data_IF_649714670902
#
_entry.id   IF_649714670902
#
_cell.length_a   1.000
_cell.length_b   1.000
_cell.length_c   1.000
_cell.angle_alpha   90.00
_cell.angle_beta   90.00
_cell.angle_gamma   90.00
#
_symmetry.space_group_name_H-M   'P 1'
#
loop_
_entity.id
_entity.type
_entity.pdbx_description
1 polymer ?
#
# COMPACT_ATOMS: atom_id res chain seq x y z
N UNK A 1 -2.32 25.04 -30.43
CA UNK A 1 -2.31 24.22 -29.59
C UNK A 1 -3.31 23.36 -29.89
N UNK A 2 -3.01 21.83 -29.89
CA UNK A 2 -4.00 20.50 -29.88
C UNK A 2 -4.59 20.77 -28.68
N UNK A 3 -5.76 20.52 -28.79
CA UNK A 3 -6.47 20.38 -27.26
C UNK A 3 -5.77 18.96 -26.48
N UNK A 4 -5.23 19.38 -25.61
CA UNK A 4 -4.75 17.89 -24.78
C UNK A 4 -5.43 17.38 -24.14
N UNK A 5 -7.22 17.68 -23.94
CA UNK A 5 -7.69 16.86 -23.63
C UNK A 5 -8.54 15.88 -24.02
N UNK A 6 -8.22 16.28 -25.74
CA UNK A 6 -8.52 14.94 -26.51
C UNK A 6 -7.72 13.89 -26.41
N UNK A 7 -5.80 14.38 -25.99
CA UNK A 7 -5.43 13.10 -25.67
C UNK A 7 -5.22 12.59 -24.19
N UNK A 8 -5.43 13.70 -23.39
CA UNK A 8 -6.17 12.79 -22.26
C UNK A 8 -7.37 12.09 -22.07
N UNK A 9 -8.35 12.37 -22.94
CA UNK A 9 -9.34 10.98 -22.92
C UNK A 9 -8.62 10.32 -23.85
N UNK A 10 -8.19 10.21 -24.85
CA UNK A 10 -7.55 8.58 -25.75
C UNK A 10 -6.69 8.56 -24.32
N UNK A 11 -5.89 8.81 -23.75
CA UNK A 11 -5.43 8.10 -23.16
C UNK A 11 -6.08 7.25 -21.62
N UNK A 12 -7.06 8.02 -21.33
CA UNK A 12 -7.79 7.08 -20.26
C UNK A 12 -8.67 6.01 -20.44
N UNK A 13 -8.70 5.80 -21.77
CA UNK A 13 -9.55 5.14 -22.46
C UNK A 13 -8.38 3.84 -23.23
N UNK A 14 -6.97 4.03 -23.11
CA UNK A 14 -5.82 3.14 -23.69
C UNK A 14 -5.59 2.79 -22.36
N UNK A 15 -5.26 3.22 -20.84
CA UNK A 15 -4.60 3.09 -20.24
C UNK A 15 -5.66 3.32 -18.94
N UNK A 16 -6.62 2.83 -18.73
CA UNK A 16 -8.05 3.46 -17.45
C UNK A 16 -6.70 2.75 -15.89
N UNK A 17 -6.74 4.18 -15.25
CA UNK A 17 -6.32 3.67 -13.74
C UNK A 17 -4.84 4.59 -13.93
N UNK A 18 -3.88 4.66 -14.91
CA UNK A 18 -2.74 5.59 -14.78
C UNK A 18 -2.21 6.83 -14.68
N UNK A 19 -3.69 6.99 -14.85
CA UNK A 19 -3.98 8.90 -15.10
C UNK A 19 -3.40 9.55 -13.42
N UNK A 20 -3.49 8.33 -12.50
CA UNK A 20 -3.18 9.03 -10.70
C UNK A 20 -1.29 8.87 -10.44
N UNK A 21 -0.88 7.98 -11.47
CA UNK A 21 0.63 7.69 -11.20
C UNK A 21 1.17 8.89 -12.45
N UNK A 22 0.45 9.36 -13.57
CA UNK A 22 0.85 10.14 -14.70
C UNK A 22 0.41 11.43 -14.38
N UNK A 23 0.03 12.29 -13.55
CA UNK A 23 -0.70 12.77 -13.51
C UNK A 23 0.43 14.46 -12.67
N UNK A 24 0.02 15.66 -12.55
CA UNK A 24 1.06 16.36 -11.80
C UNK A 24 1.38 15.98 -10.42
N UNK A 25 2.61 16.21 -9.86
CA UNK A 25 3.12 16.29 -8.70
C UNK A 25 3.61 15.17 -8.33
N UNK A 26 4.14 13.78 -9.13
CA UNK A 26 5.03 13.31 -9.82
C UNK A 26 6.08 13.76 -10.19
N UNK A 27 7.04 14.01 -9.15
CA UNK A 27 8.35 15.03 -9.09
C UNK A 27 9.33 14.82 -10.32
N UNK A 28 9.28 13.10 -10.93
CA UNK A 28 9.85 12.74 -12.17
C UNK A 28 9.38 12.59 -13.22
N UNK A 29 8.26 13.22 -13.74
CA UNK A 29 7.74 13.22 -15.03
C UNK A 29 8.20 14.43 -15.37
N UNK A 30 8.82 14.71 -16.73
CA UNK A 30 9.14 16.35 -17.11
C UNK A 30 7.79 17.06 -18.11
N UNK A 31 7.18 15.58 -19.11
CA UNK A 31 6.28 15.97 -19.89
C UNK A 31 5.17 17.03 -19.20
N UNK A 32 4.83 18.26 -20.07
CA UNK A 32 4.12 19.14 -19.17
C UNK A 32 1.93 18.78 -20.09
N UNK A 33 2.49 18.10 -20.83
CA UNK A 33 1.04 17.75 -21.52
C UNK A 33 0.91 16.14 -21.37
N UNK A 34 -0.52 15.70 -21.69
CA UNK A 34 -1.17 14.47 -22.25
C UNK A 34 -0.26 14.08 -23.19
N UNK A 35 -0.11 14.44 -24.62
CA UNK A 35 0.41 13.96 -25.43
C UNK A 35 2.01 13.38 -25.39
N UNK A 36 2.98 14.52 -24.48
CA UNK A 36 4.13 14.11 -24.23
C UNK A 36 4.08 12.94 -23.22
N UNK A 37 2.86 12.87 -22.22
CA UNK A 37 3.10 11.58 -21.76
C UNK A 37 2.95 10.31 -22.83
N UNK A 38 1.81 10.08 -23.27
CA UNK A 38 1.33 9.13 -24.28
C UNK A 38 2.73 8.63 -25.11
N UNK A 39 3.26 9.58 -25.65
CA UNK A 39 4.13 9.19 -26.18
C UNK A 39 5.49 8.65 -25.56
N UNK A 40 5.80 9.22 -24.23
CA UNK A 40 6.87 8.65 -23.71
C UNK A 40 6.24 7.00 -23.43
N UNK A 41 5.56 6.89 -22.89
CA UNK A 41 4.60 5.31 -22.67
C UNK A 41 5.04 4.58 -23.92
N UNK A 42 4.95 5.12 -25.02
CA UNK A 42 4.48 3.94 -26.62
C UNK A 42 6.11 3.96 -26.64
N UNK A 43 6.94 4.94 -26.23
CA UNK A 43 8.68 4.61 -26.27
C UNK A 43 9.46 4.05 -25.09
N UNK A 44 8.24 3.41 -24.32
CA UNK A 44 8.83 2.42 -23.39
C UNK A 44 9.78 2.72 -22.24
N UNK A 45 9.32 4.61 -22.24
CA UNK A 45 10.37 5.81 -21.36
C UNK A 45 10.04 4.80 -19.70
N UNK A 46 10.65 5.16 -18.58
CA UNK A 46 10.88 4.53 -17.62
C UNK A 46 10.26 5.55 -16.96
N UNK A 47 8.96 5.55 -15.68
CA UNK A 47 8.47 6.49 -15.14
C UNK A 47 8.55 5.57 -13.75
N UNK A 48 8.50 6.68 -12.65
CA UNK A 48 8.33 6.01 -10.96
C UNK A 48 6.99 5.42 -10.62
N UNK A 49 6.64 4.84 -9.32
CA UNK A 49 5.38 4.68 -9.13
C UNK A 49 5.80 3.56 -7.87
N UNK A 50 5.05 3.61 -6.66
CA UNK A 50 5.28 2.56 -5.86
C UNK A 50 3.67 1.18 -6.39
N UNK A 51 5.09 0.07 -6.12
CA UNK A 51 4.28 -1.03 -6.53
C UNK A 51 3.89 -2.02 -5.37
N UNK A 52 2.52 -2.22 -5.25
CA UNK A 52 2.04 -2.60 -4.09
C UNK A 52 2.39 -4.36 -3.93
N UNK A 53 3.14 -4.83 -3.02
CA UNK A 53 3.82 -5.67 -2.54
C UNK A 53 3.08 -6.73 -2.51
N UNK A 54 3.57 -8.37 -3.43
CA UNK A 54 2.33 -9.74 -4.06
C UNK A 54 2.61 -10.32 -2.93
N UNK A 55 3.49 -10.61 -1.78
CA UNK A 55 4.34 -11.81 -1.80
C UNK A 55 3.04 -12.43 -0.79
N UNK A 56 2.10 -13.84 -1.14
CA UNK A 56 1.37 -14.69 -0.79
C UNK A 56 2.15 -15.84 -1.50
N UNK A 57 3.04 -16.10 -1.11
CA UNK A 57 3.78 -17.60 -1.82
C UNK A 57 4.47 -17.70 -0.25
N UNK A 58 4.51 -17.12 0.77
CA UNK A 58 5.24 -17.79 2.24
C UNK A 58 4.30 -17.79 3.10
N UNK A 59 2.95 -18.12 3.53
CA UNK A 59 2.20 -18.42 4.77
C UNK A 59 2.87 -18.19 6.19
N UNK A 60 3.46 -18.43 6.18
CA UNK A 60 4.35 -18.13 7.59
C UNK A 60 4.38 -16.70 7.90
N UNK A 61 5.15 -15.82 7.25
CA UNK A 61 5.68 -14.39 7.85
C UNK A 61 5.47 -13.66 6.64
N UNK A 62 4.42 -13.19 5.65
CA UNK A 62 4.36 -12.42 4.32
C UNK A 62 4.26 -10.52 4.75
N UNK A 63 5.11 -10.40 3.71
CA UNK A 63 4.87 -8.76 3.84
C UNK A 63 4.01 -8.00 3.19
N UNK A 64 2.53 -8.34 3.39
CA UNK A 64 1.62 -8.10 3.23
C UNK A 64 1.23 -6.81 3.65
N UNK A 65 0.11 -5.82 1.96
CA UNK A 65 -0.50 -4.18 3.07
C UNK A 65 1.12 -3.51 2.40
N UNK A 66 1.79 -3.61 2.07
CA UNK A 66 3.18 -3.20 1.67
C UNK A 66 3.26 -2.75 0.29
N UNK A 67 3.79 -1.28 0.23
CA UNK A 67 4.39 -0.78 -1.11
C UNK A 67 5.80 -0.15 -1.16
N UNK A 68 6.07 -0.15 -2.21
CA UNK A 68 8.02 0.07 -2.45
C UNK A 68 7.85 0.66 -3.69
N UNK A 69 8.46 1.78 -3.64
CA UNK A 69 8.94 2.51 -5.04
C UNK A 69 10.31 2.37 -5.88
N UNK A 70 9.93 1.98 -7.04
CA UNK A 70 10.08 1.64 -8.41
C UNK A 70 10.57 2.03 -9.46
N UNK A 71 11.24 1.90 -10.32
CA UNK A 71 11.17 2.50 -11.40
C UNK A 71 10.04 0.92 -12.46
N UNK A 72 9.22 1.53 -13.31
CA UNK A 72 8.25 0.82 -13.80
C UNK A 72 8.40 1.59 -15.30
N UNK A 73 8.60 0.79 -16.12
CA UNK A 73 8.46 0.44 -17.70
C UNK A 73 7.72 -0.42 -18.49
N UNK A 74 6.50 0.50 -19.57
CA UNK A 74 5.07 -0.84 -20.17
C UNK A 74 5.94 -1.63 -20.56
N UNK A 75 5.12 -2.97 -21.12
CA UNK A 75 5.86 -3.89 -21.20
C UNK A 75 5.01 -4.14 -23.16
N UNK A 76 5.94 -4.53 -24.32
CA UNK A 76 5.38 -4.66 -25.27
C UNK A 76 3.88 -5.06 -25.50
N UNK A 77 2.70 -4.41 -25.84
CA UNK A 77 1.52 -4.72 -25.94
C UNK A 77 1.32 -6.01 -26.83
N UNK A 78 0.67 -7.07 -26.18
CA UNK A 78 0.15 -8.04 -26.66
C UNK A 78 -1.33 -8.74 -26.33
N UNK A 79 -1.60 -7.90 -25.11
CA UNK A 79 -2.72 -7.91 -24.32
C UNK A 79 -3.63 -6.68 -24.57
N UNK A 80 -4.87 -7.15 -24.30
CA UNK A 80 -5.82 -5.67 -23.64
C UNK A 80 -5.67 -5.24 -22.26
N UNK A 81 -4.89 -6.12 -21.49
CA UNK A 81 -4.76 -5.16 -20.31
C UNK A 81 -2.83 -4.59 -19.92
N UNK A 82 -2.77 -3.62 -20.35
CA UNK A 82 -0.83 -3.00 -19.87
C UNK A 82 -0.61 -3.86 -18.73
N UNK A 83 0.51 -4.32 -19.23
CA UNK A 83 1.65 -4.83 -17.88
C UNK A 83 3.48 -4.16 -17.95
N UNK A 84 3.31 -3.97 -16.75
CA UNK A 84 4.80 -3.21 -16.85
C UNK A 84 5.94 -4.25 -16.46
N UNK A 85 7.04 -4.19 -16.82
CA UNK A 85 8.60 -4.22 -15.81
C UNK A 85 8.88 -3.42 -14.62
N UNK A 86 8.76 -4.00 -13.51
CA UNK A 86 9.22 -2.81 -12.50
C UNK A 86 10.80 -3.22 -12.11
N UNK A 87 11.38 -2.10 -11.30
CA UNK A 87 12.74 -2.58 -10.99
C UNK A 87 12.94 -1.55 -9.49
N UNK A 88 12.66 -2.47 -8.98
CA UNK A 88 12.77 -2.23 -7.34
C UNK A 88 14.11 -1.00 -6.52
N UNK A 89 14.12 -0.27 -6.28
CA UNK A 89 15.65 0.47 -5.60
C UNK A 89 16.10 -0.80 -4.74
N UNK A 90 17.15 -0.31 -4.79
CA UNK A 90 18.66 -1.90 -4.19
C UNK A 90 17.96 -1.63 -3.16
N UNK A 91 17.99 -3.13 -2.10
CA UNK A 91 18.18 -3.21 -0.19
C UNK A 91 19.33 -2.59 0.10
N UNK A 92 19.98 -1.45 0.44
CA UNK A 92 21.22 -1.42 0.69
C UNK A 92 22.02 -0.25 0.03
N UNK A 93 22.81 0.09 0.60
CA UNK A 93 24.46 0.75 -0.01
C UNK A 93 25.18 -0.16 -1.00
N UNK A 94 24.68 -1.37 -1.17
CA UNK A 94 26.44 -2.12 -1.70
C UNK A 94 25.09 -2.94 -3.29
N UNK A 95 26.53 -3.35 -3.48
CA UNK A 95 25.89 -4.74 -4.81
C UNK A 95 24.73 -5.22 -4.54
N UNK A 96 23.49 -5.04 -4.06
CA UNK A 96 22.67 -5.73 -3.73
C UNK A 96 21.46 -5.88 -4.64
N UNK A 97 21.25 -7.11 -5.15
CA UNK A 97 20.60 -7.97 -6.29
C UNK A 97 19.23 -6.58 -6.09
N UNK A 98 19.28 -5.76 -7.28
CA UNK A 98 18.24 -5.13 -7.91
C UNK A 98 17.39 -6.30 -8.25
N UNK A 99 15.74 -5.93 -7.44
CA UNK A 99 15.05 -6.79 -7.61
C UNK A 99 14.26 -6.26 -8.96
N UNK A 100 13.75 -7.25 -9.77
CA UNK A 100 13.00 -7.24 -11.52
C UNK A 100 11.63 -7.47 -11.47
N UNK A 101 10.63 -7.43 -11.42
CA UNK A 101 9.46 -8.29 -11.43
C UNK A 101 8.89 -7.63 -13.12
N UNK A 102 8.22 -8.39 -13.45
CA UNK A 102 7.97 -8.53 -15.29
C UNK A 102 6.30 -9.41 -15.02
N UNK A 103 5.31 -8.52 -15.74
CA UNK A 103 4.62 -9.02 -15.98
C UNK A 103 3.70 -8.20 -14.71
N UNK A 104 3.85 -6.76 -13.95
CA UNK A 104 3.01 -6.53 -13.09
C UNK A 104 1.70 -5.59 -13.60
N UNK A 105 0.50 -6.11 -13.37
CA UNK A 105 -0.73 -5.51 -13.78
C UNK A 105 -0.54 -3.85 -13.34
N UNK A 106 -1.48 -3.18 -13.74
CA UNK A 106 -1.72 -1.81 -13.42
C UNK A 106 -2.47 -1.37 -12.13
N UNK A 107 -3.17 -2.47 -11.45
CA UNK A 107 -3.90 -2.44 -10.52
C UNK A 107 -2.67 -2.44 -9.14
N UNK A 108 -1.84 -3.25 -9.26
CA UNK A 108 -0.50 -3.15 -8.63
C UNK A 108 0.56 -1.73 -8.27
N UNK A 109 -0.03 -0.63 -9.37
CA UNK A 109 1.01 0.45 -9.30
C UNK A 109 -0.22 0.95 -9.10
N UNK A 110 0.38 2.59 -7.93
CA UNK A 110 0.09 3.31 -7.27
C UNK A 110 1.04 4.58 -7.15
N UNK A 111 0.45 6.01 -7.29
CA UNK A 111 1.49 7.12 -7.11
C UNK A 111 2.38 7.15 -5.47
N UNK A 112 3.46 7.25 -5.64
CA UNK A 112 4.43 7.38 -3.95
C UNK A 112 3.73 8.96 -3.84
N UNK A 113 3.37 8.68 -2.31
CA UNK A 113 2.71 9.37 -1.12
C UNK A 113 3.77 10.93 -1.71
N UNK A 114 2.99 12.29 -2.17
CA UNK A 114 3.24 13.62 -2.11
C UNK A 114 4.86 13.95 -1.03
N UNK A 115 5.44 14.72 -1.60
CA UNK A 115 6.66 14.82 -0.75
C UNK A 115 7.90 13.82 -0.56
N UNK A 116 7.23 12.03 -0.46
CA UNK A 116 7.87 10.97 -0.04
C UNK A 116 9.50 11.08 -0.73
N UNK A 117 10.42 10.69 -0.14
CA UNK A 117 11.56 9.86 -0.29
C UNK A 117 11.61 8.86 0.36
N UNK A 118 12.28 7.48 -0.27
CA UNK A 118 12.33 6.43 0.16
C UNK A 118 13.51 6.12 1.29
N UNK A 119 14.38 7.31 1.26
CA UNK A 119 15.87 7.47 2.11
C UNK A 119 15.64 8.75 3.22
N UNK A 120 14.52 8.95 3.72
CA UNK A 120 14.59 9.69 4.62
C UNK A 120 12.91 9.57 4.82
N UNK A 121 13.12 10.02 5.95
CA UNK A 121 11.55 9.98 7.56
C UNK A 121 10.88 11.49 6.56
N UNK A 122 9.53 10.80 6.32
CA UNK A 122 8.62 11.80 5.68
C UNK A 122 8.08 12.84 6.96
N UNK A 123 7.48 13.70 6.48
CA UNK A 123 7.63 15.21 7.70
C UNK A 123 6.40 15.58 7.28
N UNK A 124 5.30 15.13 6.34
CA UNK A 124 4.22 16.16 5.45
C UNK A 124 3.17 16.05 6.37
N UNK A 125 2.57 15.19 7.27
CA UNK A 125 1.34 15.09 7.77
C UNK A 125 1.30 16.12 8.61
N UNK A 126 0.12 17.41 8.67
CA UNK A 126 -0.41 18.22 9.83
C UNK A 126 -1.27 17.50 10.90
N UNK A 127 -1.95 16.07 10.68
CA UNK A 127 -3.09 15.67 11.13
C UNK A 127 -2.27 14.52 11.89
N UNK A 128 -3.45 14.82 13.34
CA UNK A 128 -2.32 14.15 14.37
C UNK A 128 -3.52 12.15 14.06
N UNK A 129 -3.12 11.14 13.88
CA UNK A 129 -3.96 10.45 13.75
C UNK A 129 -4.65 10.01 14.83
N UNK A 130 -6.19 9.52 14.82
CA UNK A 130 -6.95 9.27 16.03
C UNK A 130 -7.15 7.29 16.14
N UNK A 131 -7.25 7.21 16.71
CA UNK A 131 -7.56 5.91 17.79
C UNK A 131 -8.43 5.14 16.76
N UNK A 132 -8.51 4.13 16.28
CA UNK A 132 -9.21 3.13 14.66
C UNK A 132 -9.44 3.95 13.47
N UNK A 133 -8.54 5.19 13.84
CA UNK A 133 -8.06 5.62 12.12
C UNK A 133 -7.11 4.72 11.53
N UNK A 134 -7.31 4.72 9.39
CA UNK A 134 -6.33 3.73 8.78
C UNK A 134 -4.91 4.99 8.53
N UNK A 135 -3.96 4.42 8.62
CA UNK A 135 -2.63 5.28 8.78
C UNK A 135 -1.84 4.09 7.38
N UNK A 136 -1.11 5.20 7.00
CA UNK A 136 0.03 4.52 6.04
C UNK A 136 1.94 4.55 7.31
N UNK A 137 2.43 3.86 7.36
CA UNK A 137 3.90 4.03 8.44
C UNK A 137 5.11 4.25 7.01
N UNK A 138 5.86 4.75 7.34
CA UNK A 138 7.53 4.26 6.46
C UNK A 138 8.12 3.13 7.49
N UNK A 139 8.27 1.78 6.39
CA UNK A 139 9.38 0.60 7.93
C UNK A 139 10.40 0.15 6.66
N UNK A 140 11.43 -0.26 7.63
CA UNK A 140 12.33 -0.82 6.81
C UNK A 140 12.94 -2.01 7.42
N UNK A 141 13.15 -2.95 6.91
CA UNK A 141 14.39 -4.64 7.72
C UNK A 141 15.11 -3.43 8.09
N UNK A 142 15.89 -2.53 7.32
CA UNK A 142 17.53 -2.28 8.02
C UNK A 142 17.59 -0.61 7.81
N UNK A 143 18.47 0.19 8.58
CA UNK A 143 18.95 1.49 8.65
C UNK A 143 19.10 1.97 7.07
N UNK A 144 19.98 1.61 6.41
CA UNK A 144 20.42 1.99 5.23
C UNK A 144 19.63 0.81 4.30
N UNK A 145 18.21 0.68 4.19
CA UNK A 145 17.35 0.08 3.01
C UNK A 145 16.49 1.27 2.67
N UNK A 146 16.21 1.29 1.69
CA UNK A 146 14.64 2.33 1.29
C UNK A 146 13.35 2.21 2.32
N UNK A 147 12.99 3.16 2.44
CA UNK A 147 11.44 2.88 3.27
C UNK A 147 10.45 2.46 2.10
N UNK A 148 9.37 1.49 2.75
CA UNK A 148 8.23 1.11 1.95
C UNK A 148 6.61 2.49 2.71
N UNK A 149 5.98 1.76 2.45
CA UNK A 149 4.77 2.21 3.36
C UNK A 149 4.02 1.09 3.50
N UNK A 150 3.69 1.00 4.84
CA UNK A 150 2.54 -0.39 4.92
C UNK A 150 1.41 0.32 5.71
N UNK A 151 -0.02 -0.52 5.50
CA UNK A 151 -1.04 0.01 5.68
C UNK A 151 -1.67 -0.60 7.24
N UNK A 152 -1.96 -0.13 8.07
CA UNK A 152 -2.51 -0.35 9.48
C UNK A 152 -3.11 0.85 10.07
N UNK A 153 -3.93 0.36 11.04
CA UNK A 153 -4.57 0.74 11.97
C UNK A 153 -3.93 1.09 12.95
N UNK A 154 -4.34 2.53 13.55
CA UNK A 154 -3.98 2.76 15.15
C UNK A 154 -4.89 2.07 16.15
N UNK A 155 -4.43 1.21 16.85
CA UNK A 155 -5.02 0.91 18.14
C UNK A 155 -5.13 1.29 19.35
N UNK A 156 -3.92 2.50 19.87
CA UNK A 156 -3.64 2.92 20.75
C UNK A 156 -2.90 4.40 20.70
N UNK A 157 -3.29 5.38 21.36
CA UNK A 157 -2.14 6.39 21.58
C UNK A 157 -1.51 6.73 22.91
N UNK A 158 -0.29 6.35 23.23
CA UNK A 158 -0.06 6.20 24.37
C UNK A 158 1.33 7.18 25.03
N UNK A 159 1.10 8.34 25.39
CA UNK A 159 2.06 9.37 25.37
C UNK A 159 2.29 10.02 24.29
N UNK A 160 3.95 9.69 23.36
CA UNK A 160 4.05 10.02 22.38
C UNK A 160 4.33 9.30 21.41
N UNK A 161 3.75 8.29 21.41
CA UNK A 161 3.83 6.86 20.68
C UNK A 161 2.40 6.54 20.03
N UNK A 162 2.28 5.97 18.67
CA UNK A 162 1.12 4.88 18.40
C UNK A 162 1.36 3.76 18.28
N UNK A 163 0.13 3.00 19.05
CA UNK A 163 0.30 1.81 18.48
C UNK A 163 -0.48 1.13 17.17
N UNK A 164 0.22 1.31 16.35
CA UNK A 164 -0.28 0.47 14.85
C UNK A 164 -0.25 -0.71 15.14
N UNK A 165 -1.99 -1.26 14.43
CA UNK A 165 -1.84 -2.94 14.23
C UNK A 165 -2.22 -3.23 13.10
N UNK A 166 -1.45 -4.67 12.36
CA UNK A 166 -1.91 -4.63 11.47
C UNK A 166 -2.48 -6.14 11.20
N UNK A 167 -3.63 -5.70 11.04
CA UNK A 167 -4.72 -7.07 10.88
C UNK A 167 -5.05 -7.81 9.82
N UNK A 168 -3.60 -8.05 8.99
CA UNK A 168 -3.50 -8.59 8.32
C UNK A 168 -2.69 -10.15 8.76
N UNK A 169 -1.98 -9.95 9.84
CA UNK A 169 -1.13 -10.76 10.35
C UNK A 169 -2.02 -11.35 11.55
N UNK A 170 -2.43 -12.79 12.11
CA UNK A 170 -2.38 -13.09 13.22
C UNK A 170 -2.07 -12.38 14.69
N UNK A 171 -2.90 -12.55 15.60
CA UNK A 171 -3.13 -12.10 16.89
C UNK A 171 -1.57 -12.30 17.72
N UNK A 172 -1.24 -13.67 17.19
CA UNK A 172 -0.11 -14.35 17.98
C UNK A 172 1.42 -13.77 17.13
N UNK A 173 0.96 -13.08 16.46
CA UNK A 173 2.65 -12.64 15.03
C UNK A 173 2.78 -11.77 15.69
N UNK A 174 4.19 -11.55 16.04
CA UNK A 174 5.07 -10.63 16.36
C UNK A 174 4.68 -9.13 15.52
N UNK A 175 4.62 -9.42 14.14
CA UNK A 175 4.20 -8.22 13.06
C UNK A 175 2.85 -7.50 13.03
N UNK A 176 2.11 -8.23 14.33
CA UNK A 176 0.36 -7.64 14.18
C UNK A 176 0.95 -6.38 14.94
N UNK A 177 1.36 -5.79 15.66
CA UNK A 177 1.64 -4.44 16.36
C UNK A 177 2.78 -3.94 16.16
N UNK A 178 2.78 -2.68 16.24
CA UNK A 178 3.91 -2.02 16.43
C UNK A 178 3.82 -0.23 16.75
N UNK A 179 4.82 -0.46 17.85
CA UNK A 179 4.69 1.28 18.92
C UNK A 179 6.26 1.77 17.70
N UNK A 180 5.22 3.14 17.42
CA UNK A 180 5.89 3.63 16.86
C UNK A 180 5.52 5.38 17.09
N UNK A 181 6.50 5.96 17.40
CA UNK A 181 6.84 7.67 17.56
C UNK A 181 5.95 8.66 16.46
N UNK A 182 5.01 9.12 17.70
CA UNK A 182 4.77 10.36 16.82
C UNK A 182 5.01 11.38 16.13
N UNK A 183 6.46 11.32 16.60
CA UNK A 183 7.23 12.60 16.43
C UNK A 183 8.48 12.25 15.97
N UNK A 184 8.73 11.72 14.63
CA UNK A 184 10.01 11.23 14.04
C UNK A 184 10.34 12.26 12.81
N UNK A 185 11.35 12.84 13.38
CA UNK A 185 12.54 13.48 12.73
C UNK A 185 13.86 12.72 12.05
N UNK A 186 14.00 11.49 12.52
CA UNK A 186 14.71 10.39 12.22
C UNK A 186 13.79 9.02 12.44
N UNK A 187 14.69 8.32 11.85
CA UNK A 187 14.59 6.56 11.64
C UNK A 187 14.38 5.79 13.18
N UNK A 188 13.46 5.65 13.74
CA UNK A 188 13.38 5.25 15.13
C UNK A 188 13.32 3.40 14.75
N UNK A 189 13.67 3.10 16.09
CA UNK A 189 13.22 1.21 16.09
C UNK A 189 11.72 0.59 15.77
N UNK A 190 11.75 0.14 15.34
CA UNK A 190 10.46 -0.31 15.64
C UNK A 190 10.82 -1.79 16.68
N UNK A 191 9.71 -1.72 17.36
CA UNK A 191 9.76 -2.78 18.84
C UNK A 191 8.31 -3.42 18.78
N UNK A 192 8.15 -4.91 18.94
CA UNK A 192 7.16 -5.22 19.69
C UNK A 192 7.38 -6.32 20.75
N UNK A 193 7.08 -6.38 21.89
CA UNK A 193 7.38 -6.97 23.23
C UNK A 193 9.13 -7.17 23.13
N UNK A 194 9.66 -6.25 23.20
CA UNK A 194 10.97 -6.73 23.66
C UNK A 194 11.76 -6.50 22.04
N UNK A 195 11.36 -7.22 20.87
CA UNK A 195 11.91 -8.09 19.45
C UNK A 195 11.97 -6.21 18.99
N UNK A 196 13.32 -6.84 18.13
CA UNK A 196 13.39 -5.57 17.11
C UNK A 196 12.74 -6.04 16.12
N UNK A 197 11.74 -5.17 15.31
CA UNK A 197 11.23 -5.43 13.65
C UNK A 197 11.81 -4.61 12.50
N UNK A 198 12.89 -3.86 13.13
CA UNK A 198 13.72 -2.70 11.92
C UNK A 198 13.30 -1.44 12.43
N UNK A 199 13.11 -0.70 11.50
CA UNK A 199 13.28 0.74 11.37
C UNK A 199 12.11 1.64 10.85
N UNK A 200 11.17 2.50 11.45
CA UNK A 200 9.54 3.09 11.01
C UNK A 200 10.49 4.55 11.10
N UNK A 201 9.58 5.33 10.43
CA UNK A 201 9.78 6.60 9.68
C UNK A 201 8.15 7.33 9.73
N UNK A 202 7.82 8.19 9.24
CA UNK A 202 7.08 9.09 8.94
C UNK A 202 5.67 8.52 8.72
N UNK A 203 4.51 8.99 9.32
CA UNK A 203 2.90 8.21 9.41
C UNK A 203 2.43 9.06 9.31
N UNK A 204 1.37 8.71 7.88
CA UNK A 204 0.53 9.82 7.72
C UNK A 204 -0.81 8.89 8.07
N UNK A 205 -2.16 9.98 8.39
CA UNK A 205 -3.13 9.04 8.18
C UNK A 205 -3.70 9.46 6.74
N UNK A 206 -4.99 8.19 6.44
CA UNK A 206 -5.32 7.95 5.34
C UNK A 206 -6.70 8.69 5.06
N UNK A 207 -6.94 9.12 3.85
CA UNK A 207 -8.50 9.32 3.50
C UNK A 207 -9.57 8.13 3.44
N UNK A 208 -10.49 8.26 3.37
CA UNK A 208 -11.49 7.38 2.92
C UNK A 208 -10.68 6.66 1.47
N UNK A 209 -10.93 7.73 0.44
CA UNK A 209 -10.36 6.82 -0.94
C UNK A 209 -8.74 6.44 -0.63
N UNK A 210 -8.51 7.05 -0.34
CA UNK A 210 -6.83 6.27 -0.23
C UNK A 210 -6.47 4.83 0.64
N UNK A 211 -7.60 4.78 1.94
CA UNK A 211 -8.21 3.55 2.47
C UNK A 211 -8.68 2.36 1.22
N UNK A 212 -9.32 2.68 0.11
CA UNK A 212 -10.25 2.09 -0.56
C UNK A 212 -9.39 1.50 -1.67
N UNK A 213 -8.59 2.77 -2.06
CA UNK A 213 -7.19 2.39 -3.19
C UNK A 213 -6.75 1.14 -2.48
N UNK A 214 -6.23 0.87 -1.05
CA UNK A 214 -5.64 0.16 -0.95
C UNK A 214 -6.68 -1.62 -0.70
N UNK A 215 -7.93 -1.28 -0.46
CA UNK A 215 -9.08 -2.66 -0.55
C UNK A 215 -8.89 -2.89 -1.95
N UNK A 216 -9.15 -1.96 -2.64
CA UNK A 216 -9.33 -2.68 -4.33
C UNK A 216 -7.77 -3.66 -4.54
N UNK A 217 -6.87 -2.75 -4.05
CA UNK A 217 -5.81 -4.14 -4.59
C UNK A 217 -5.17 -4.96 -3.38
N UNK A 218 -5.90 -5.49 -2.61
CA UNK A 218 -5.89 -6.57 -1.73
C UNK A 218 -6.98 -7.48 -2.09
N UNK A 219 -8.16 -7.07 -3.01
CA UNK A 219 -9.30 -7.81 -3.33
C UNK A 219 -8.63 -8.27 -4.74
N UNK A 220 -8.28 -7.27 -5.75
CA UNK A 220 -7.80 -7.91 -6.84
C UNK A 220 -6.29 -8.87 -6.56
N UNK A 221 -5.62 -8.70 -6.07
CA UNK A 221 -4.63 -9.65 -5.57
C UNK A 221 -5.28 -11.42 -5.21
N UNK A 222 -6.82 -11.05 -4.09
CA UNK A 222 -7.38 -12.14 -4.09
C UNK A 222 -7.93 -12.70 -4.83
N UNK A 223 -8.65 -11.97 -6.20
CA UNK A 223 -9.30 -12.27 -7.74
C UNK A 223 -8.15 -13.33 -8.39
N UNK A 224 -6.50 -12.78 -8.70
CA UNK A 224 -5.67 -13.24 -9.11
C UNK A 224 -5.13 -14.76 -8.40
N UNK A 225 -5.52 -14.74 -7.10
CA UNK A 225 -4.81 -15.67 -6.43
C UNK A 225 -5.67 -17.28 -6.97
N UNK A 226 -5.01 -18.50 -6.87
CA UNK A 226 -5.72 -20.02 -7.22
C UNK A 226 -6.64 -20.37 -6.19
N UNK A 227 -7.60 -20.62 -6.75
CA UNK A 227 -9.21 -21.07 -6.12
C UNK A 227 -8.62 -21.45 -4.36
N UNK A 228 -7.79 -22.35 -4.03
CA UNK A 228 -7.82 -23.05 -3.15
C UNK A 228 -6.61 -21.65 -1.95
N UNK A 229 -6.30 -20.86 -2.54
CA UNK A 229 -5.57 -19.38 -1.80
C UNK A 229 -7.17 -18.81 -1.73
N UNK A 230 -7.82 -18.78 -2.34
CA UNK A 230 -8.65 -17.49 -2.01
C UNK A 230 -9.77 -18.28 -0.68
N UNK A 231 -9.80 -19.51 -0.51
CA UNK A 231 -10.55 -20.16 0.46
C UNK A 231 -10.12 -19.92 1.45
N UNK A 232 -8.74 -19.76 2.13
CA UNK A 232 -8.06 -19.39 3.20
C UNK A 232 -8.46 -18.06 3.74
N UNK A 233 -7.98 -17.06 2.67
CA UNK A 233 -8.46 -15.60 2.82
C UNK A 233 -10.22 -15.12 3.39
N UNK A 234 -10.93 -16.08 2.25
CA UNK A 234 -12.56 -15.96 2.78
C UNK A 234 -13.01 -15.91 4.22
N UNK A 235 -12.32 -17.03 4.88
CA UNK A 235 -12.32 -17.89 6.30
C UNK A 235 -12.11 -16.92 7.26
N UNK A 236 -11.37 -16.24 6.89
CA UNK A 236 -10.54 -15.12 7.88
C UNK A 236 -11.87 -13.77 8.11
N UNK A 237 -11.92 -13.11 6.80
CA UNK A 237 -13.00 -12.24 6.53
C UNK A 237 -14.81 -12.92 7.12
N UNK A 238 -14.44 -14.02 7.52
CA UNK A 238 -16.27 -14.40 8.08
C UNK A 238 -16.40 -14.12 9.51
N UNK A 239 -15.00 -13.62 10.09
CA UNK A 239 -15.16 -13.62 12.07
C UNK A 239 -15.07 -11.95 12.09
N UNK A 240 -15.95 -10.93 10.76
CA UNK A 240 -16.12 -9.50 10.75
C UNK A 240 -17.64 -9.49 10.56
N UNK A 241 -18.41 -10.34 10.12
CA UNK A 241 -19.95 -10.45 10.11
C UNK A 241 -20.44 -11.49 11.27
N UNK A 242 -19.68 -11.96 12.33
CA UNK A 242 -20.22 -12.83 13.00
C UNK A 242 -20.52 -11.63 14.21
N UNK A 243 -20.16 -10.24 14.48
CA UNK A 243 -20.30 -9.87 15.73
C UNK A 243 -21.27 -8.49 15.55
N UNK A 244 -22.19 -8.63 14.26
CA UNK A 244 -23.54 -7.46 13.93
C UNK A 244 -24.58 -8.10 14.28
N UNK A 245 -24.61 -10.01 14.77
CA UNK A 245 -25.66 -10.27 14.42
C UNK A 245 -26.30 -10.97 16.05
N UNK A 246 -25.47 -11.03 16.72
CA UNK A 246 -25.42 -11.32 18.44
C UNK A 246 -25.96 -10.02 19.33
N UNK A 247 -26.96 -8.87 18.70
CA UNK A 247 -27.21 -7.71 19.38
C UNK A 247 -28.56 -7.96 19.30
N UNK A 248 -29.77 -8.97 18.90
CA UNK A 248 -30.78 -8.76 18.68
C UNK A 248 -31.38 -9.75 18.98
N UNK A 249 -31.38 -10.67 19.86
CA UNK A 249 -32.49 -12.25 20.67
C UNK A 249 -32.15 -12.16 21.75
N UNK A 250 -32.33 -10.92 22.93
CA UNK A 250 -32.65 -11.18 24.07
C UNK A 250 -33.86 -10.11 24.62
N UNK A 251 -34.47 -9.79 24.08
CA UNK A 251 -35.74 -9.40 24.77
C UNK A 251 -37.08 -10.07 23.91
N UNK A 252 -37.54 -10.91 24.05
CA UNK A 252 -38.78 -11.57 23.70
C UNK A 252 -38.86 -13.07 24.25
N UNK A 253 -39.27 -13.31 25.61
CA UNK A 253 -39.79 -14.21 26.81
C UNK A 253 -40.21 -14.31 28.02
N UNK A 254 -40.64 -13.37 28.09
CA UNK A 254 -41.39 -13.30 29.55
C UNK A 254 -42.91 -12.60 29.17
N UNK A 255 -43.43 -13.65 29.03
CA UNK A 255 -44.91 -13.78 29.08
C UNK A 255 -45.29 -15.41 29.65
N UNK A 256 -45.54 -15.68 30.48
CA UNK A 256 -46.97 -17.10 30.55
C UNK A 256 -46.13 -17.95 31.94
N UNK A 257 -46.99 -18.17 33.04
CA UNK A 257 -46.95 -18.96 33.96
C UNK A 257 -45.73 -18.83 35.32
N UNK A 258 -46.11 -17.93 36.29
CA UNK A 258 -47.45 -18.55 37.21
C UNK A 258 -47.44 -17.31 37.99
#
# INVERSE_FOLDING_TARGET
MRDDSIWHALFLTSYPGLEPILSDGCAWYDGATWIERCASLRQHRLFHAQVYNRELENDAEDFMLSAYDATCKLEARSSSCPTFTVRYLPMGRGKSRTVMETGVALERLRPAPLNSNPHVVWQGSSSHPKVGSAVEIQWKARIDHPFGWWLGKVKAILHDCLVVEFVQYPESSVWRSLEVPLTTRKASVAINNGCILGWVGGIRSLSAQGLEDWVVHVTAIHQLLPKEAQQAISMHSCVAEANSTGAGQLERNQIEHT
#
